data_IF_215587789764
#
_entry.id   IF_215587789764
#
_cell.length_a   1.000
_cell.length_b   1.000
_cell.length_c   1.000
_cell.angle_alpha   90.00
_cell.angle_beta   90.00
_cell.angle_gamma   90.00
#
_symmetry.space_group_name_H-M   'P 1'
#
loop_
_entity.id
_entity.type
_entity.pdbx_description
1 polymer ?
#
# COMPACT_ATOMS: atom_id res chain seq x y z
N UNK A 1 -21.94 -34.66 4.99
CA UNK A 1 -21.02 -34.47 4.09
C UNK A 1 -21.68 -33.51 3.66
N UNK A 2 -20.86 -32.86 3.92
CA UNK A 2 -20.54 -30.90 3.48
C UNK A 2 -20.04 -30.87 1.99
N UNK A 3 -20.25 -30.63 1.38
CA UNK A 3 -20.33 -30.20 -0.21
C UNK A 3 -19.72 -29.06 -0.08
N UNK A 4 -17.56 -28.93 -0.68
CA UNK A 4 -17.36 -27.61 -0.92
C UNK A 4 -17.51 -27.08 -1.86
N UNK A 5 -17.82 -25.61 -1.71
CA UNK A 5 -18.49 -24.91 -2.66
C UNK A 5 -17.55 -24.29 -3.72
N UNK A 6 -17.27 -24.95 -4.83
CA UNK A 6 -16.79 -24.34 -5.78
C UNK A 6 -16.69 -22.97 -6.36
N UNK A 7 -15.54 -21.72 -5.95
CA UNK A 7 -15.56 -20.87 -6.37
C UNK A 7 -13.80 -21.23 -6.67
N UNK A 8 -12.97 -19.65 -7.35
CA UNK A 8 -13.99 -18.70 -8.12
C UNK A 8 -13.25 -18.45 -9.27
N UNK A 9 -13.28 -19.45 -10.60
CA UNK A 9 -12.29 -19.36 -11.87
C UNK A 9 -12.62 -18.46 -12.41
N UNK A 10 -14.07 -18.67 -13.14
CA UNK A 10 -14.59 -17.74 -14.32
C UNK A 10 -14.45 -15.88 -13.45
N UNK A 11 -15.28 -15.74 -11.97
CA UNK A 11 -14.26 -14.53 -11.52
C UNK A 11 -13.47 -13.92 -12.15
N UNK A 12 -11.90 -14.65 -11.75
CA UNK A 12 -10.61 -14.35 -11.71
C UNK A 12 -10.76 -14.05 -13.33
N UNK A 13 -10.96 -14.73 -14.44
CA UNK A 13 -11.06 -14.53 -15.77
C UNK A 13 -11.66 -13.19 -16.38
N UNK A 14 -12.48 -12.62 -15.77
CA UNK A 14 -13.40 -11.42 -15.56
C UNK A 14 -12.71 -10.52 -15.21
N UNK A 15 -12.06 -10.55 -13.88
CA UNK A 15 -11.37 -9.35 -13.20
C UNK A 15 -10.09 -8.92 -14.23
N UNK A 16 -9.67 -9.95 -14.79
CA UNK A 16 -8.06 -9.41 -15.25
C UNK A 16 -8.77 -8.73 -16.56
N UNK A 17 -9.20 -9.37 -17.46
CA UNK A 17 -9.89 -8.17 -18.39
C UNK A 17 -10.05 -7.17 -18.39
N UNK A 18 -10.83 -6.59 -17.13
CA UNK A 18 -11.58 -5.27 -17.17
C UNK A 18 -9.91 -4.45 -16.43
N UNK A 19 -8.84 -5.12 -15.73
CA UNK A 19 -7.99 -4.30 -15.41
C UNK A 19 -6.76 -3.62 -16.38
N UNK A 20 -7.04 -4.41 -17.33
CA UNK A 20 -6.29 -4.52 -18.69
C UNK A 20 -6.00 -3.40 -19.12
N UNK A 21 -7.83 -3.34 -19.70
CA UNK A 21 -7.81 -1.67 -20.50
C UNK A 21 -7.69 -0.52 -20.22
N UNK A 22 -7.89 -0.25 -19.41
CA UNK A 22 -7.46 0.70 -18.28
C UNK A 22 -5.82 2.12 -18.18
N UNK A 23 -5.23 0.21 -18.67
CA UNK A 23 -3.28 0.40 -18.80
C UNK A 23 -3.30 0.87 -20.19
N UNK A 24 -3.93 0.81 -21.12
CA UNK A 24 -3.65 1.14 -22.39
C UNK A 24 -3.82 2.82 -22.99
N UNK A 25 -4.81 3.27 -22.15
CA UNK A 25 -5.28 4.67 -22.19
C UNK A 25 -4.41 5.81 -21.78
N UNK A 26 -3.18 4.97 -20.39
CA UNK A 26 -2.05 5.83 -20.00
C UNK A 26 -0.85 6.02 -20.98
N UNK A 27 -0.94 5.02 -21.88
CA UNK A 27 0.28 4.87 -22.41
C UNK A 27 0.70 5.75 -23.90
N UNK A 28 -0.26 6.32 -24.56
CA UNK A 28 -0.32 6.96 -25.49
C UNK A 28 0.47 8.86 -25.93
N UNK A 29 0.52 8.70 -24.49
CA UNK A 29 1.45 10.27 -24.46
C UNK A 29 2.80 10.16 -24.17
N UNK A 30 3.86 8.68 -23.99
CA UNK A 30 4.95 8.89 -23.94
C UNK A 30 5.71 9.27 -25.04
N UNK A 31 6.84 10.27 -25.05
CA UNK A 31 7.40 9.99 -26.08
C UNK A 31 8.46 9.07 -26.34
N UNK A 32 9.00 8.47 -27.71
CA UNK A 32 9.91 7.27 -28.14
C UNK A 32 10.98 7.52 -27.67
N UNK A 33 12.06 7.03 -26.34
CA UNK A 33 13.16 6.67 -26.04
C UNK A 33 14.45 6.23 -26.65
N UNK A 34 15.41 6.79 -26.53
CA UNK A 34 16.50 6.04 -27.58
C UNK A 34 16.81 4.82 -26.35
N UNK A 35 17.37 4.42 -27.92
CA UNK A 35 17.92 2.77 -27.74
C UNK A 35 18.29 2.39 -26.19
N UNK A 36 17.19 1.96 -25.69
CA UNK A 36 17.12 1.11 -24.39
C UNK A 36 17.74 -0.11 -24.04
N UNK A 37 18.44 -0.56 -23.62
CA UNK A 37 18.92 -2.02 -23.49
C UNK A 37 17.79 -2.99 -23.21
N UNK A 38 17.90 -4.18 -24.42
CA UNK A 38 16.47 -4.68 -24.28
C UNK A 38 16.30 -5.86 -22.99
N UNK A 39 17.68 -6.06 -22.66
CA UNK A 39 17.60 -7.23 -21.46
C UNK A 39 18.35 -6.71 -20.33
N UNK A 40 18.28 -6.22 -18.98
CA UNK A 40 18.40 -5.81 -17.81
C UNK A 40 19.41 -7.68 -17.63
N UNK A 41 20.41 -7.50 -18.20
CA UNK A 41 20.97 -8.74 -17.28
C UNK A 41 21.15 -8.82 -16.01
N UNK A 42 20.16 -9.52 -15.36
CA UNK A 42 20.44 -10.03 -14.27
C UNK A 42 21.51 -10.47 -13.41
N UNK A 43 22.50 -11.71 -14.09
CA UNK A 43 23.87 -12.10 -13.95
C UNK A 43 25.00 -11.29 -14.10
N UNK A 44 24.76 -9.69 -14.14
CA UNK A 44 25.68 -8.82 -14.30
C UNK A 44 25.99 -7.80 -12.59
N UNK A 45 24.81 -7.92 -11.87
CA UNK A 45 24.85 -6.94 -10.79
C UNK A 45 25.97 -8.31 -9.60
N UNK A 46 26.97 -7.93 -9.13
CA UNK A 46 27.69 -8.14 -8.24
C UNK A 46 26.75 -8.50 -6.72
N UNK A 47 26.53 -9.87 -6.68
CA UNK A 47 25.18 -10.12 -5.36
C UNK A 47 25.68 -8.81 -4.11
N UNK A 48 27.04 -8.53 -4.24
CA UNK A 48 27.25 -8.48 -2.40
C UNK A 48 27.39 -6.72 -2.67
N UNK A 49 27.44 -6.58 -3.84
CA UNK A 49 27.31 -4.87 -3.96
C UNK A 49 26.02 -4.15 -4.26
N UNK A 50 25.04 -5.22 -4.66
CA UNK A 50 23.68 -5.47 -4.38
C UNK A 50 23.34 -5.05 -2.88
N UNK A 51 23.43 -6.66 -2.23
CA UNK A 51 23.09 -6.43 -0.96
C UNK A 51 23.65 -5.07 -0.23
N UNK A 52 24.95 -4.45 -0.31
CA UNK A 52 25.44 -3.42 0.18
C UNK A 52 24.48 -1.89 -0.35
N UNK A 53 24.18 -1.94 -1.52
CA UNK A 53 23.20 -0.36 -1.96
C UNK A 53 22.01 -0.99 -1.45
N UNK A 54 21.43 -1.39 -1.44
CA UNK A 54 19.80 -2.39 -0.78
C UNK A 54 20.23 -1.58 0.92
N UNK A 55 21.09 -2.20 1.55
CA UNK A 55 21.37 -2.26 3.19
C UNK A 55 21.26 -0.71 3.14
N UNK A 56 22.29 0.13 2.12
CA UNK A 56 22.66 1.52 3.22
C UNK A 56 21.85 2.34 2.15
N UNK A 57 21.13 2.22 1.21
CA UNK A 57 20.29 3.39 0.68
C UNK A 57 18.73 3.28 1.51
N UNK A 58 18.14 1.76 1.46
CA UNK A 58 16.63 1.62 1.85
C UNK A 58 16.73 1.71 3.31
N UNK A 59 17.77 1.62 3.85
CA UNK A 59 18.03 1.63 6.11
C UNK A 59 17.83 3.06 5.92
N UNK A 60 18.73 3.66 5.00
CA UNK A 60 18.78 5.65 4.85
C UNK A 60 17.11 5.51 4.73
N UNK A 61 16.45 5.51 4.18
CA UNK A 61 15.09 5.78 4.25
C UNK A 61 14.40 5.20 5.39
N UNK A 62 14.72 4.19 5.65
CA UNK A 62 14.08 3.42 6.76
C UNK A 62 14.01 4.10 8.11
N UNK A 63 15.60 4.47 8.45
CA UNK A 63 15.72 5.43 9.41
C UNK A 63 14.99 6.64 8.94
N UNK A 64 14.23 7.28 8.52
CA UNK A 64 13.71 8.54 7.85
C UNK A 64 12.00 8.31 7.92
N UNK A 65 11.47 6.84 7.29
CA UNK A 65 10.27 6.55 7.46
C UNK A 65 9.36 6.07 8.01
N UNK A 66 10.24 5.25 9.18
CA UNK A 66 9.93 3.93 10.41
C UNK A 66 9.27 4.48 11.07
N UNK A 67 7.63 4.72 11.63
CA UNK A 67 7.41 5.00 12.79
C UNK A 67 7.51 4.60 14.03
N UNK A 68 8.34 4.03 14.61
CA UNK A 68 9.38 3.43 15.50
C UNK A 68 10.22 2.40 15.52
N UNK A 69 11.15 2.07 16.75
CA UNK A 69 12.14 1.31 17.06
C UNK A 69 11.19 -0.34 16.24
N UNK A 70 11.89 -0.55 15.17
CA UNK A 70 11.73 -2.04 13.96
C UNK A 70 12.36 -2.97 15.62
N UNK A 71 11.37 -4.16 15.66
CA UNK A 71 11.88 -4.63 16.95
C UNK A 71 13.04 -5.60 16.14
N UNK A 72 13.75 -5.64 14.94
CA UNK A 72 14.59 -6.37 14.48
C UNK A 72 15.70 -5.36 13.66
N UNK A 73 16.95 -5.57 13.94
CA UNK A 73 18.16 -5.26 12.91
C UNK A 73 16.95 -4.76 11.12
N UNK A 74 16.97 -3.67 11.06
CA UNK A 74 16.06 -3.38 9.85
C UNK A 74 17.58 -3.67 8.67
N UNK A 75 18.97 -3.48 8.98
CA UNK A 75 19.95 -3.60 7.66
C UNK A 75 19.72 -5.77 8.06
N UNK A 76 19.82 -5.90 8.53
CA UNK A 76 20.10 -7.67 8.78
C UNK A 76 18.62 -7.63 8.11
N UNK A 77 17.97 -7.43 7.99
CA UNK A 77 16.52 -7.88 7.38
C UNK A 77 16.36 -7.74 6.31
N UNK A 78 17.28 -6.01 5.66
CA UNK A 78 17.31 -5.92 3.78
C UNK A 78 18.20 -6.98 3.40
N UNK A 79 19.32 -6.72 4.47
CA UNK A 79 20.23 -7.99 3.72
C UNK A 79 20.37 -9.04 3.68
N UNK A 80 19.37 -10.01 4.16
CA UNK A 80 18.84 -11.28 4.19
C UNK A 80 17.75 -11.20 2.97
N UNK A 81 16.90 -10.48 2.63
CA UNK A 81 15.86 -9.93 1.59
C UNK A 81 16.68 -9.75 -0.02
N UNK A 82 17.91 -9.05 0.41
CA UNK A 82 18.32 -8.77 -0.96
C UNK A 82 19.23 -9.94 -1.79
N UNK A 83 19.91 -11.07 -0.72
CA UNK A 83 19.98 -11.99 -0.54
C UNK A 83 19.41 -13.30 -1.08
N UNK A 84 18.64 -13.47 -0.45
CA UNK A 84 17.69 -14.39 -0.34
C UNK A 84 16.36 -14.50 -1.33
N UNK A 85 16.18 -13.45 -1.47
CA UNK A 85 14.63 -12.99 -2.10
C UNK A 85 14.62 -13.69 -4.16
N UNK A 86 13.93 -13.98 -4.35
CA UNK A 86 14.02 -14.78 -5.84
C UNK A 86 14.73 -13.41 -6.80
N UNK A 87 15.28 -13.72 -7.84
CA UNK A 87 15.54 -12.50 -8.78
C UNK A 87 14.28 -11.67 -9.19
N UNK A 88 12.86 -11.45 -9.10
CA UNK A 88 12.17 -10.44 -9.54
C UNK A 88 11.71 -9.47 -8.01
N UNK A 89 12.30 -10.29 -6.77
CA UNK A 89 11.96 -9.05 -5.42
C UNK A 89 13.58 -8.61 -5.54
N UNK A 90 14.38 -9.13 -5.47
CA UNK A 90 16.04 -8.85 -5.56
C UNK A 90 15.73 -7.50 -6.43
N UNK A 91 15.47 -7.38 -7.66
CA UNK A 91 15.45 -6.17 -8.70
C UNK A 91 14.34 -4.99 -8.40
N UNK A 92 13.40 -5.51 -7.55
CA UNK A 92 12.67 -4.40 -7.16
C UNK A 92 13.33 -3.57 -6.20
N UNK A 93 14.01 -4.61 -5.20
CA UNK A 93 15.19 -3.63 -3.92
C UNK A 93 16.18 -2.82 -4.81
N UNK A 94 16.47 -3.38 -6.06
CA UNK A 94 17.74 -3.01 -6.53
C UNK A 94 17.13 -1.58 -7.09
N UNK A 95 16.13 -1.65 -7.87
CA UNK A 95 15.51 -0.75 -7.96
C UNK A 95 15.12 0.78 -7.45
N UNK A 96 14.29 -0.08 -6.03
CA UNK A 96 14.21 1.09 -4.86
C UNK A 96 15.37 1.50 -4.27
N UNK A 97 16.72 0.68 -4.41
CA UNK A 97 17.74 1.94 -3.59
C UNK A 97 18.34 2.55 -4.60
N UNK A 98 18.32 2.15 -5.69
CA UNK A 98 18.75 3.31 -6.89
C UNK A 98 17.86 4.70 -6.57
N UNK A 99 16.75 4.34 -6.79
CA UNK A 99 15.91 5.78 -6.50
C UNK A 99 15.51 6.29 -5.46
N UNK A 100 15.98 5.79 -4.29
CA UNK A 100 16.26 5.98 -3.06
C UNK A 100 17.79 7.11 -3.53
N UNK A 101 18.79 6.00 -3.95
CA UNK A 101 19.69 7.44 -3.37
C UNK A 101 19.48 8.72 -4.19
N UNK A 102 18.85 8.62 -5.35
CA UNK A 102 18.80 9.75 -6.58
C UNK A 102 17.80 10.78 -6.15
N UNK A 103 16.91 10.41 -5.20
CA UNK A 103 16.49 11.13 -4.30
C UNK A 103 16.70 11.69 -3.41
N UNK A 104 17.97 11.00 -3.02
CA UNK A 104 18.10 11.49 -0.99
C UNK A 104 19.29 12.31 -1.86
N UNK A 105 20.15 12.38 -2.99
CA UNK A 105 21.47 13.08 -2.81
C UNK A 105 20.81 13.61 -3.94
N UNK A 106 19.98 13.86 -4.30
CA UNK A 106 19.23 15.35 -5.12
C UNK A 106 20.06 14.99 -6.77
N UNK A 107 20.48 13.85 -6.75
CA UNK A 107 21.01 13.57 -8.51
C UNK A 107 19.87 12.73 -9.06
N UNK A 108 18.44 12.94 -9.22
CA UNK A 108 17.56 11.85 -10.05
C UNK A 108 17.95 11.47 -11.40
N UNK A 109 18.14 10.59 -11.28
CA UNK A 109 18.63 9.99 -12.74
C UNK A 109 17.43 10.11 -13.92
N UNK A 110 17.49 10.50 -15.35
CA UNK A 110 16.66 10.73 -15.79
C UNK A 110 15.78 9.46 -16.45
N UNK A 111 15.90 8.05 -16.12
CA UNK A 111 15.72 7.29 -16.75
C UNK A 111 14.69 6.18 -15.78
N UNK A 112 14.84 6.51 -14.64
CA UNK A 112 13.79 5.45 -13.61
C UNK A 112 12.28 5.20 -14.27
N UNK A 113 11.49 6.00 -14.76
CA UNK A 113 10.45 5.78 -15.27
C UNK A 113 10.38 4.76 -16.14
N UNK A 114 11.38 4.21 -17.33
CA UNK A 114 11.62 3.88 -18.28
C UNK A 114 11.25 2.35 -17.76
N UNK A 115 12.73 2.38 -16.18
CA UNK A 115 12.81 0.85 -15.43
C UNK A 115 12.04 0.06 -15.05
N UNK A 116 11.03 1.37 -14.55
CA UNK A 116 9.71 1.16 -13.74
C UNK A 116 8.67 0.63 -14.96
N UNK A 117 8.77 0.72 -16.14
CA UNK A 117 7.49 0.25 -16.98
C UNK A 117 8.53 -0.84 -17.41
N UNK A 118 9.45 -1.06 -17.47
CA UNK A 118 9.84 -2.38 -18.67
C UNK A 118 9.92 -3.29 -17.48
N UNK A 119 9.98 -2.88 -15.88
CA UNK A 119 10.08 -4.07 -15.03
C UNK A 119 8.78 -4.85 -14.84
N UNK A 120 8.13 -3.68 -14.78
CA UNK A 120 6.61 -3.57 -14.70
C UNK A 120 6.35 -4.68 -15.89
N UNK A 121 6.46 -4.32 -17.15
CA UNK A 121 5.87 -5.41 -18.17
C UNK A 121 6.58 -6.67 -17.82
N UNK A 122 7.67 -6.71 -17.59
CA UNK A 122 8.52 -8.17 -17.22
C UNK A 122 7.65 -8.76 -16.70
N UNK A 123 7.00 -8.35 -15.25
CA UNK A 123 6.47 -9.04 -14.10
C UNK A 123 5.24 -9.72 -14.29
N UNK A 124 4.33 -8.92 -15.42
CA UNK A 124 3.22 -8.93 -15.59
C UNK A 124 2.84 -9.82 -17.03
N UNK A 125 4.06 -9.66 -17.83
CA UNK A 125 4.47 -10.60 -19.29
C UNK A 125 4.43 -12.31 -19.00
N UNK A 126 5.21 -12.46 -17.77
CA UNK A 126 5.61 -14.03 -17.59
C UNK A 126 4.00 -15.06 -17.22
N UNK A 127 3.01 -13.94 -16.91
CA UNK A 127 1.95 -14.70 -15.73
C UNK A 127 0.88 -15.28 -16.65
N UNK A 128 0.69 -15.34 -17.77
CA UNK A 128 -1.03 -15.80 -18.13
C UNK A 128 -1.39 -17.26 -17.98
N UNK A 129 -0.19 -17.99 -18.41
CA UNK A 129 -0.40 -19.30 -18.51
C UNK A 129 -0.22 -20.52 -17.31
N UNK A 130 0.61 -20.40 -16.91
CA UNK A 130 1.37 -21.23 -15.35
C UNK A 130 0.70 -21.18 -14.20
N UNK A 131 0.59 -22.13 -13.64
CA UNK A 131 0.03 -22.30 -12.59
C UNK A 131 1.46 -22.03 -11.07
N UNK A 132 1.55 -20.80 -10.72
CA UNK A 132 2.57 -20.60 -9.77
C UNK A 132 2.41 -20.78 -8.96
N UNK A 133 3.46 -21.14 -7.72
CA UNK A 133 3.70 -21.71 -6.38
C UNK A 133 3.42 -20.37 -5.35
N UNK A 134 2.96 -20.51 -4.21
CA UNK A 134 2.67 -19.04 -3.43
C UNK A 134 3.99 -18.32 -3.58
N UNK A 135 5.13 -19.02 -3.30
CA UNK A 135 6.17 -17.96 -3.00
C UNK A 135 6.55 -16.72 -4.33
N UNK A 136 6.41 -17.64 -5.47
CA UNK A 136 6.66 -16.79 -6.92
C UNK A 136 5.16 -15.62 -7.13
N UNK A 137 4.37 -15.96 -6.66
CA UNK A 137 3.28 -15.22 -6.82
C UNK A 137 3.65 -13.85 -5.45
N UNK A 138 3.38 -14.67 -4.41
CA UNK A 138 4.30 -13.25 -3.41
C UNK A 138 5.34 -12.21 -3.69
N UNK A 139 6.28 -12.98 -4.46
CA UNK A 139 7.27 -12.42 -5.17
C UNK A 139 7.09 -11.54 -5.75
N UNK A 140 6.28 -11.90 -7.14
CA UNK A 140 5.24 -10.65 -8.28
C UNK A 140 4.76 -9.44 -7.39
N UNK A 141 3.84 -10.07 -6.48
CA UNK A 141 2.90 -9.20 -5.79
C UNK A 141 3.71 -7.88 -4.96
N UNK A 142 4.56 -8.59 -4.13
CA UNK A 142 5.83 -7.77 -3.70
C UNK A 142 6.44 -6.42 -4.33
N UNK A 143 6.46 -6.97 -5.66
CA UNK A 143 7.42 -6.42 -6.98
C UNK A 143 6.41 -5.14 -7.03
N UNK A 144 5.25 -5.82 -7.93
CA UNK A 144 4.61 -4.98 -8.81
C UNK A 144 3.70 -3.44 -7.60
N UNK A 145 3.92 -4.13 -6.05
CA UNK A 145 3.65 -2.72 -4.92
C UNK A 145 4.91 -2.14 -4.74
N UNK A 146 5.68 -2.09 -4.72
CA UNK A 146 6.97 -1.69 -4.68
C UNK A 146 7.08 -1.12 -5.97
N UNK A 147 6.74 -1.31 -7.07
CA UNK A 147 6.92 -0.29 -8.00
C UNK A 147 5.82 0.57 -7.94
N UNK A 148 4.65 0.20 -7.52
CA UNK A 148 3.56 1.57 -7.33
C UNK A 148 4.16 2.55 -6.45
N UNK A 149 4.81 1.74 -5.56
CA UNK A 149 5.50 2.54 -4.05
C UNK A 149 6.23 3.94 -4.74
N UNK A 150 6.95 3.20 -5.51
CA UNK A 150 8.51 3.82 -6.34
C UNK A 150 7.45 4.81 -7.37
N UNK A 151 6.59 4.84 -7.82
CA UNK A 151 6.02 5.20 -8.77
C UNK A 151 5.37 6.43 -8.30
N UNK A 152 4.43 6.15 -7.35
CA UNK A 152 3.71 7.56 -5.98
C UNK A 152 5.30 8.61 -5.42
N UNK A 153 6.30 7.99 -5.45
CA UNK A 153 7.44 8.57 -4.85
C UNK A 153 8.16 9.93 -6.14
N UNK A 154 8.22 9.61 -7.35
CA UNK A 154 8.66 9.97 -8.46
C UNK A 154 7.64 10.40 -9.83
N UNK A 155 6.44 10.09 -9.53
CA UNK A 155 5.49 10.64 -10.76
C UNK A 155 3.96 11.33 -9.75
N UNK A 156 2.87 10.46 -9.90
CA UNK A 156 1.70 10.96 -9.37
C UNK A 156 1.09 9.83 -8.41
N UNK A 157 0.11 9.80 -8.03
CA UNK A 157 -0.69 8.68 -7.03
C UNK A 157 -1.73 7.89 -8.75
N UNK A 158 -2.00 8.84 -9.61
CA UNK A 158 -2.54 8.30 -10.55
C UNK A 158 -1.81 6.95 -11.25
N UNK A 159 -0.66 7.30 -11.31
CA UNK A 159 0.30 6.56 -12.20
C UNK A 159 0.93 5.23 -11.15
N UNK A 160 0.70 5.47 -10.14
CA UNK A 160 1.16 4.61 -8.99
C UNK A 160 0.00 3.27 -8.78
N UNK A 161 -1.36 4.19 -8.95
CA UNK A 161 -2.49 3.17 -9.08
C UNK A 161 -3.07 2.73 -9.98
N UNK A 162 -2.76 3.14 -10.97
CA UNK A 162 -2.44 1.93 -12.01
C UNK A 162 -1.54 0.77 -12.66
N UNK A 163 -0.79 1.13 -11.76
CA UNK A 163 0.56 -0.41 -11.44
C UNK A 163 -0.55 -1.14 -10.17
N UNK A 164 -0.80 -0.44 -8.98
CA UNK A 164 -1.57 -1.27 -8.18
C UNK A 164 -3.06 -2.53 -8.56
N UNK A 165 -3.64 -1.44 -9.53
CA UNK A 165 -4.69 -2.40 -10.83
C UNK A 165 -4.18 -3.79 -11.15
N UNK A 166 -2.70 -3.61 -11.90
CA UNK A 166 -1.81 -4.55 -12.37
C UNK A 166 -1.43 -5.91 -11.09
N UNK A 167 -1.66 -5.78 -9.61
CA UNK A 167 -1.11 -6.56 -8.77
C UNK A 167 -2.23 -7.16 -8.57
N UNK A 168 -3.81 -7.14 -8.96
CA UNK A 168 -4.91 -7.87 -8.67
C UNK A 168 -4.79 -9.19 -8.98
N UNK A 169 -4.61 -9.68 -10.37
CA UNK A 169 -4.16 -11.06 -10.65
C UNK A 169 -3.77 -11.96 -9.72
N UNK A 170 -2.45 -11.41 -9.37
CA UNK A 170 -1.33 -11.91 -9.07
C UNK A 170 -2.51 -11.90 -7.03
N UNK A 171 -2.49 -11.10 -6.42
CA UNK A 171 -3.10 -11.13 -5.36
C UNK A 171 -4.06 -12.09 -5.69
N UNK A 172 -5.00 -12.37 -6.23
CA UNK A 172 -6.30 -13.19 -6.07
C UNK A 172 -5.86 -15.06 -6.29
N UNK A 173 -5.34 -14.88 -7.49
CA UNK A 173 -4.09 -16.30 -7.35
C UNK A 173 -3.94 -16.56 -5.82
N UNK A 174 -3.37 -15.82 -5.25
CA UNK A 174 -2.14 -15.77 -4.46
C UNK A 174 -3.58 -16.07 -3.13
N UNK A 175 -4.21 -15.38 -2.98
CA UNK A 175 -5.80 -15.47 -2.02
C UNK A 175 -6.22 -17.17 -2.27
N UNK A 176 -6.05 -17.45 -3.61
CA UNK A 176 -6.67 -18.79 -4.32
C UNK A 176 -6.44 -19.87 -2.71
N UNK A 177 -4.86 -19.76 -2.35
CA UNK A 177 -3.98 -20.35 -1.76
C UNK A 177 -4.39 -20.33 -0.06
N UNK A 178 -4.75 -19.13 0.47
CA UNK A 178 -5.35 -18.62 1.52
C UNK A 178 -6.97 -19.22 1.64
N UNK A 179 -7.72 -20.39 1.96
CA UNK A 179 -9.35 -20.08 1.67
C UNK A 179 -10.10 -19.88 2.77
N UNK A 180 -9.38 -19.78 3.85
CA UNK A 180 -9.75 -18.76 4.81
C UNK A 180 -9.99 -17.37 4.73
N UNK A 181 -9.43 -16.70 3.56
CA UNK A 181 -9.85 -15.39 3.33
C UNK A 181 -11.23 -15.06 2.78
N UNK A 182 -11.38 -16.00 2.15
CA UNK A 182 -12.70 -16.13 1.07
C UNK A 182 -13.96 -16.46 2.38
N UNK A 183 -15.09 -15.31 2.18
CA UNK A 183 -16.44 -15.31 2.50
C UNK A 183 -17.19 -16.19 1.71
N UNK A 184 -18.48 -16.15 2.03
CA UNK A 184 -19.51 -17.82 1.37
C UNK A 184 -19.52 -16.40 0.14
N UNK A 185 -20.23 -15.25 -0.16
CA UNK A 185 -20.29 -14.23 -1.08
C UNK A 185 -19.41 -14.12 -2.06
N UNK A 186 -17.96 -14.65 -1.93
CA UNK A 186 -16.74 -14.53 -2.45
C UNK A 186 -16.43 -13.26 -2.43
N UNK A 187 -16.09 -12.65 -1.34
CA UNK A 187 -15.71 -11.67 -0.59
C UNK A 187 -14.13 -11.77 -0.06
N UNK A 188 -13.27 -11.18 0.12
CA UNK A 188 -12.38 -10.84 1.15
C UNK A 188 -12.34 -10.71 1.91
N UNK A 189 -12.58 -11.33 3.40
CA UNK A 189 -12.76 -10.92 4.97
C UNK A 189 -11.54 -10.10 5.26
N UNK A 190 -11.91 -8.77 5.32
CA UNK A 190 -10.54 -7.55 5.84
C UNK A 190 -10.26 -7.52 7.25
N UNK A 191 -11.15 -8.51 7.89
CA UNK A 191 -10.66 -8.58 9.56
C UNK A 191 -9.64 -9.73 9.74
N UNK A 192 -10.08 -10.57 8.52
CA UNK A 192 -8.75 -11.97 8.66
C UNK A 192 -7.77 -11.71 8.19
N UNK A 193 -7.88 -10.63 6.77
CA UNK A 193 -6.42 -10.66 6.10
C UNK A 193 -5.59 -9.75 7.38
N UNK A 194 -6.14 -8.76 7.95
CA UNK A 194 -5.58 -7.77 9.02
C UNK A 194 -4.80 -8.45 10.02
N UNK A 195 -5.67 -9.58 10.45
CA UNK A 195 -5.26 -10.40 12.03
C UNK A 195 -5.13 -11.43 11.98
N UNK A 196 -5.00 -12.23 10.64
CA UNK A 196 -4.45 -13.50 10.72
C UNK A 196 -2.71 -13.29 10.22
N UNK A 197 -1.88 -13.89 11.27
CA UNK A 197 -0.62 -14.02 11.35
C UNK A 197 0.11 -14.39 10.39
N UNK A 198 -0.25 -15.82 10.31
CA UNK A 198 0.31 -16.71 8.97
C UNK A 198 0.42 -16.26 7.59
N UNK A 199 -0.26 -15.30 7.53
CA UNK A 199 -0.42 -14.03 6.31
C UNK A 199 0.53 -13.98 5.97
N UNK A 200 0.72 -13.49 4.42
CA UNK A 200 1.73 -13.00 3.89
C UNK A 200 1.84 -11.46 4.22
N UNK A 201 2.65 -10.87 4.01
CA UNK A 201 2.70 -9.47 4.02
C UNK A 201 2.19 -8.54 2.90
N UNK A 202 2.31 -9.00 1.69
CA UNK A 202 2.37 -8.54 0.49
C UNK A 202 0.74 -8.74 0.34
N UNK A 203 -0.18 -9.82 1.04
CA UNK A 203 -1.41 -9.53 1.03
C UNK A 203 -1.89 -8.63 1.80
N UNK A 204 -1.66 -8.46 2.82
CA UNK A 204 -2.33 -7.12 4.08
C UNK A 204 -1.88 -6.08 3.24
N UNK A 205 -0.65 -5.89 2.81
CA UNK A 205 -0.31 -4.70 1.95
C UNK A 205 -1.08 -3.94 1.02
N UNK A 206 -1.41 -4.98 0.24
CA UNK A 206 -2.55 -4.85 -1.16
C UNK A 206 -3.44 -4.34 -1.06
N UNK A 207 -3.87 -5.13 0.82
CA UNK A 207 -5.43 -4.70 1.34
C UNK A 207 -5.26 -3.17 1.44
N UNK A 208 -4.25 -2.70 2.55
CA UNK A 208 -4.04 -1.34 2.82
C UNK A 208 -4.08 -0.33 1.86
N UNK A 209 -3.02 -0.38 0.51
CA UNK A 209 -2.81 0.08 -0.43
C UNK A 209 -4.50 -0.09 -1.37
N UNK A 210 -4.68 -0.88 -1.46
CA UNK A 210 -6.28 -0.56 -2.21
C UNK A 210 -7.61 -0.11 -1.29
N UNK A 211 -7.76 -0.17 0.23
CA UNK A 211 -8.26 1.39 0.87
C UNK A 211 -7.65 2.24 0.71
N UNK A 212 -6.88 2.40 0.62
CA UNK A 212 -6.48 4.01 1.06
C UNK A 212 -6.67 4.30 -0.18
N UNK A 213 -6.36 4.14 -1.48
CA UNK A 213 -5.77 4.80 -3.04
C UNK A 213 -7.64 4.99 -3.19
N UNK A 214 -8.34 4.06 -2.93
CA UNK A 214 -9.80 3.95 -3.15
C UNK A 214 -10.77 4.61 -2.18
N UNK A 215 -10.23 5.36 -1.22
CA UNK A 215 -10.82 6.28 -0.65
C UNK A 215 -9.93 7.96 -0.96
N UNK A 216 -8.71 7.66 -1.74
CA UNK A 216 -7.99 8.68 -2.33
C UNK A 216 -8.52 9.18 -3.22
N UNK A 217 -8.66 8.70 -4.57
CA UNK A 217 -9.58 8.57 -5.70
C UNK A 217 -10.96 8.66 -5.72
N UNK A 218 -11.93 8.32 -4.49
CA UNK A 218 -13.71 8.10 -4.48
C UNK A 218 -13.72 7.37 -5.51
N UNK A 219 -12.78 6.51 -5.59
CA UNK A 219 -12.98 4.73 -6.23
C UNK A 219 -13.83 3.69 -5.91
N UNK A 220 -14.35 2.73 -6.40
CA UNK A 220 -14.40 1.48 -6.12
C UNK A 220 -13.33 1.29 -5.55
N UNK A 221 -13.36 -0.07 -4.36
CA UNK A 221 -12.01 -0.36 -4.17
C UNK A 221 -11.45 -1.51 -5.55
N UNK A 222 -10.52 -2.38 -5.42
CA UNK A 222 -10.23 -3.35 -6.64
C UNK A 222 -10.67 -4.60 -6.21
N UNK A 223 -11.14 -5.00 -5.04
CA UNK A 223 -11.39 -6.26 -4.41
C UNK A 223 -12.77 -6.00 -3.85
N UNK A 224 -14.07 -6.91 -3.91
CA UNK A 224 -14.92 -6.95 -3.01
C UNK A 224 -14.66 -6.98 -1.52
N UNK A 225 -14.43 -6.42 -0.44
CA UNK A 225 -14.50 -6.88 0.87
C UNK A 225 -15.65 -7.13 1.74
N UNK A 226 -15.74 -8.04 2.27
CA UNK A 226 -16.47 -8.56 3.61
C UNK A 226 -15.88 -7.24 4.71
N UNK A 227 -16.77 -5.99 5.02
CA UNK A 227 -15.85 -5.48 6.01
C UNK A 227 -16.67 -5.55 7.07
N UNK A 228 -17.62 -6.52 7.64
CA UNK A 228 -18.16 -6.93 9.11
C UNK A 228 -16.77 -6.93 9.59
N UNK A 229 -17.40 -5.69 10.79
CA UNK A 229 -15.98 -5.07 11.73
C UNK A 229 -17.01 -5.91 12.97
N UNK A 230 -15.59 -7.49 12.97
CA UNK A 230 -15.91 -7.89 13.90
C UNK A 230 -14.76 -7.04 15.65
N UNK A 231 -14.99 -7.56 16.45
CA UNK A 231 -13.95 -6.98 17.98
C UNK A 231 -12.72 -7.56 17.47
N UNK A 232 -11.83 -6.55 17.68
CA UNK A 232 -10.44 -6.86 17.59
C UNK A 232 -9.89 -8.20 18.73
N UNK A 233 -8.97 -8.68 17.85
CA UNK A 233 -8.74 -9.83 18.72
C UNK A 233 -7.38 -9.20 19.51
N UNK A 234 -6.74 -9.92 20.53
CA UNK A 234 -5.90 -9.60 21.57
C UNK A 234 -4.46 -8.77 20.68
N UNK A 235 -4.07 -7.67 20.92
CA UNK A 235 -3.19 -6.74 20.29
C UNK A 235 -1.65 -8.13 19.99
N UNK A 236 -1.74 -8.28 18.51
CA UNK A 236 -0.06 -9.05 18.38
C UNK A 236 0.56 -8.10 18.21
N UNK A 237 1.54 -7.91 18.29
CA UNK A 237 2.95 -7.40 18.08
C UNK A 237 3.93 -7.54 16.41
N UNK A 238 3.54 -8.74 16.20
CA UNK A 238 3.88 -9.18 14.93
C UNK A 238 2.96 -8.68 13.26
N UNK A 239 1.64 -8.24 13.88
CA UNK A 239 0.84 -7.30 13.11
C UNK A 239 1.15 -5.88 12.99
N UNK A 240 1.82 -5.76 13.52
CA UNK A 240 2.58 -4.09 13.92
C UNK A 240 2.88 -3.39 12.59
N UNK A 241 3.52 -4.39 11.43
CA UNK A 241 4.66 -4.18 10.83
C UNK A 241 3.98 -3.35 9.86
N UNK A 242 2.63 -3.38 9.22
CA UNK A 242 1.73 -1.98 8.20
C UNK A 242 2.05 -1.31 9.23
N UNK A 243 1.34 -1.26 10.56
CA UNK A 243 0.76 0.06 11.31
C UNK A 243 2.41 0.83 11.46
N UNK A 244 3.73 0.51 11.92
CA UNK A 244 5.08 1.09 11.81
C UNK A 244 5.57 0.82 10.61
N UNK A 245 5.36 0.64 9.55
CA UNK A 245 5.75 1.18 8.17
C UNK A 245 4.88 2.55 7.61
N UNK A 246 3.15 2.45 7.77
CA UNK A 246 2.50 3.02 6.97
C UNK A 246 2.04 4.20 8.02
N UNK A 247 2.30 3.80 9.31
CA UNK A 247 1.48 5.03 10.49
C UNK A 247 0.04 4.32 10.52
N UNK A 248 -0.08 3.48 10.01
CA UNK A 248 -1.93 3.79 9.82
C UNK A 248 -1.98 2.39 10.45
N UNK A 249 -2.80 2.60 11.95
CA UNK A 249 -3.29 1.38 12.62
C UNK A 249 -5.05 0.50 11.69
N UNK A 250 -4.54 -0.86 12.04
CA UNK A 250 -5.63 -1.91 10.96
C UNK A 250 -6.94 -1.77 11.18
N UNK A 251 -7.33 -1.34 12.21
CA UNK A 251 -8.94 -0.50 12.80
C UNK A 251 -9.14 0.72 11.84
N UNK A 252 -8.57 1.43 11.91
CA UNK A 252 -8.69 2.74 10.78
C UNK A 252 -8.78 2.10 9.57
N UNK A 253 -7.99 1.15 9.15
CA UNK A 253 -7.94 0.69 7.56
C UNK A 253 -9.24 -0.11 7.13
N UNK A 254 -9.71 -1.18 8.56
CA UNK A 254 -11.11 -1.47 8.50
C UNK A 254 -12.31 -0.97 8.32
N UNK A 255 -12.12 -0.04 9.79
CA UNK A 255 -13.43 1.32 9.26
C UNK A 255 -13.26 2.10 7.61
N UNK A 256 -12.66 2.34 7.64
CA UNK A 256 -12.03 3.06 5.53
C UNK A 256 -12.96 2.13 4.61
N UNK A 257 -12.63 0.95 5.16
CA UNK A 257 -12.92 -0.27 3.83
C UNK A 257 -14.33 -0.42 4.11
N UNK A 258 -14.89 -0.04 4.73
CA UNK A 258 -16.48 -0.40 5.19
C UNK A 258 -17.00 1.09 5.15
N UNK A 259 -16.76 2.08 5.15
CA UNK A 259 -17.04 3.75 4.41
C UNK A 259 -17.01 3.15 3.48
N UNK A 260 -15.64 2.69 2.54
CA UNK A 260 -16.34 2.55 1.23
C UNK A 260 -16.98 1.70 0.44
N UNK A 261 -17.05 -0.04 1.17
CA UNK A 261 -17.93 -0.17 0.87
C UNK A 261 -19.42 -0.27 0.79
N UNK A 262 -19.79 0.54 2.14
CA UNK A 262 -21.10 1.53 2.35
C UNK A 262 -21.51 2.25 0.92
N UNK A 263 -20.51 3.08 0.96
CA UNK A 263 -20.60 4.26 -0.64
C UNK A 263 -20.67 3.69 -1.68
N UNK A 264 -20.29 2.38 -2.41
CA UNK A 264 -20.71 1.77 -3.54
C UNK A 264 -21.91 1.07 -3.22
N UNK A 265 -22.35 0.22 -2.25
CA UNK A 265 -23.60 -0.04 -1.95
C UNK A 265 -24.54 0.82 -2.18
N UNK A 266 -24.63 1.86 -1.11
CA UNK A 266 -25.72 3.58 -1.60
C UNK A 266 -25.89 3.87 -2.79
N UNK A 267 -24.71 3.95 -3.85
CA UNK A 267 -24.58 4.20 -4.87
C UNK A 267 -25.41 3.70 -6.00
N UNK A 268 -25.35 1.71 -5.47
CA UNK A 268 -25.81 0.26 -6.25
C UNK A 268 -27.58 0.42 -5.97
N UNK A 269 -27.88 1.13 -4.47
CA UNK A 269 -29.06 0.49 -3.87
C UNK A 269 -29.32 1.71 -2.33
N UNK A 270 -30.32 3.05 -3.13
CA UNK A 270 -30.12 3.85 -2.03
C UNK A 270 -31.55 3.19 -1.05
N UNK A 271 -31.01 3.22 0.38
CA UNK A 271 -32.31 2.62 1.28
C UNK A 271 -31.78 3.26 2.80
N UNK A 272 -32.96 3.75 3.13
CA UNK A 272 -32.97 4.18 4.56
C UNK A 272 -32.35 3.64 5.62
N UNK A 273 -31.98 2.35 5.44
CA UNK A 273 -31.10 1.24 6.31
C UNK A 273 -30.06 1.50 6.89
N UNK A 274 -29.10 2.70 6.04
CA UNK A 274 -27.77 3.00 6.35
C UNK A 274 -27.69 3.68 7.41
N UNK A 275 -28.68 4.43 8.23
CA UNK A 275 -28.24 5.32 9.59
C UNK A 275 -27.74 4.66 10.56
N UNK A 276 -28.26 3.31 10.79
CA UNK A 276 -27.24 2.83 11.77
C UNK A 276 -25.86 2.62 11.55
N UNK A 277 -25.92 1.72 10.15
CA UNK A 277 -24.19 1.21 9.96
C UNK A 277 -23.36 2.75 10.00
N UNK A 278 -23.67 4.04 9.86
CA UNK A 278 -22.82 5.19 9.79
C UNK A 278 -22.73 5.38 11.61
N UNK A 279 -23.56 5.18 12.48
CA UNK A 279 -23.67 5.32 13.83
C UNK A 279 -22.51 4.50 14.32
N UNK A 280 -22.30 3.02 13.87
CA UNK A 280 -21.44 2.18 14.78
C UNK A 280 -20.11 2.46 14.10
N UNK A 281 -19.91 2.87 12.61
CA UNK A 281 -18.47 3.31 12.50
C UNK A 281 -18.18 4.51 12.72
N UNK A 282 -19.00 5.63 12.99
CA UNK A 282 -18.85 6.83 13.73
C UNK A 282 -18.06 6.75 15.99
N UNK A 283 -19.40 5.38 16.39
CA UNK A 283 -18.68 5.18 17.70
C UNK A 283 -17.43 4.42 17.84
N UNK A 284 -17.56 3.31 16.79
CA UNK A 284 -16.24 2.94 16.41
C UNK A 284 -14.87 3.87 16.55
N UNK A 285 -14.89 5.05 15.45
CA UNK A 285 -13.75 5.97 15.26
C UNK A 285 -13.64 6.69 16.78
N UNK A 286 -14.91 7.26 17.27
CA UNK A 286 -14.67 7.29 18.80
C UNK A 286 -14.24 6.95 19.71
N UNK A 287 -14.15 5.80 20.04
CA UNK A 287 -13.94 4.99 20.99
C UNK A 287 -12.65 4.69 20.40
N UNK A 288 -11.74 4.29 19.37
CA UNK A 288 -11.06 3.75 18.72
C UNK A 288 -9.42 5.21 19.35
N UNK A 289 -8.46 4.34 19.83
CA UNK A 289 -7.86 5.33 20.86
C UNK A 289 -6.23 4.69 20.29
N UNK A 290 -5.12 5.54 20.21
CA UNK A 290 -3.61 5.47 19.94
C UNK A 290 -3.29 4.64 21.06
N UNK A 291 -2.02 3.67 21.02
CA UNK A 291 -1.47 3.21 22.15
C UNK A 291 -0.37 3.42 23.13
N UNK A 292 -0.29 4.10 23.73
CA UNK A 292 1.10 4.94 24.29
C UNK A 292 1.98 3.69 24.77
N UNK A 293 2.90 3.79 24.11
CA UNK A 293 4.25 3.26 24.59
C UNK A 293 4.84 3.96 25.54
N UNK A 294 5.21 3.70 26.82
CA UNK A 294 5.30 4.34 28.09
C UNK A 294 6.56 5.47 27.85
N UNK A 295 7.25 5.12 27.12
CA UNK A 295 8.65 6.28 26.28
C UNK A 295 7.90 7.30 26.14
N UNK A 296 8.36 8.35 26.19
CA UNK A 296 7.69 9.66 25.80
C UNK A 296 8.60 10.21 24.71
N UNK A 297 9.12 9.30 24.07
CA UNK A 297 10.34 10.09 22.81
C UNK A 297 9.39 10.72 21.62
N UNK A 298 10.61 11.80 21.18
CA UNK A 298 9.97 12.43 20.19
C UNK A 298 9.28 11.72 18.96
N UNK A 299 9.84 10.42 18.62
CA UNK A 299 9.14 9.55 17.73
C UNK A 299 7.95 8.55 18.12
N UNK A 300 7.81 8.55 19.44
CA UNK A 300 6.09 8.34 19.71
C UNK A 300 5.31 9.49 19.50
N UNK A 301 5.70 10.73 20.05
CA UNK A 301 4.50 11.69 19.61
C UNK A 301 4.57 11.88 18.22
N UNK A 302 5.18 11.48 17.12
CA UNK A 302 5.25 11.46 16.02
C UNK A 302 4.28 10.61 15.53
N UNK A 303 4.46 9.39 16.02
CA UNK A 303 3.44 8.35 15.25
C UNK A 303 1.79 8.64 16.29
N UNK A 304 2.03 9.22 16.95
CA UNK A 304 0.42 9.77 17.80
C UNK A 304 -0.01 10.38 16.90
N UNK A 305 0.46 11.43 16.21
CA UNK A 305 0.07 12.34 15.27
C UNK A 305 -0.05 11.90 13.83
N UNK A 306 0.69 10.85 13.36
CA UNK A 306 -0.16 10.49 12.15
C UNK A 306 -0.73 9.21 12.50
N UNK A 307 -1.04 8.60 13.66
CA UNK A 307 -2.08 7.73 13.59
C UNK A 307 -3.63 8.87 14.09
N UNK A 308 -3.55 10.15 14.80
CA UNK A 308 -3.97 10.95 14.74
C UNK A 308 -4.75 11.57 13.69
N UNK A 309 -3.87 11.33 12.46
CA UNK A 309 -4.10 11.85 11.31
C UNK A 309 -4.98 11.18 10.59
N UNK A 310 -4.77 9.86 10.55
CA UNK A 310 -5.48 8.86 10.10
C UNK A 310 -6.82 8.83 10.52
N UNK A 311 -7.03 9.05 11.93
CA UNK A 311 -8.84 8.70 12.38
C UNK A 311 -9.20 9.66 11.88
N UNK A 312 -8.43 11.39 12.13
CA UNK A 312 -9.13 12.44 11.37
C UNK A 312 -9.53 12.12 9.97
N UNK A 313 -9.03 11.82 9.51
CA UNK A 313 -9.11 11.61 8.35
C UNK A 313 -10.39 10.42 7.51
N UNK A 314 -10.20 9.75 8.39
CA UNK A 314 -11.10 8.53 8.08
C UNK A 314 -12.88 9.30 8.90
N UNK A 315 -12.74 10.24 10.00
CA UNK A 315 -13.61 10.80 9.97
C UNK A 315 -14.29 12.10 8.89
N UNK A 316 -13.54 13.05 8.57
CA UNK A 316 -13.65 13.62 7.44
C UNK A 316 -14.84 12.91 6.29
N UNK A 317 -13.84 11.78 5.59
CA UNK A 317 -14.42 10.87 5.14
C UNK A 317 -15.59 10.01 5.16
N UNK A 318 -15.48 10.16 6.07
CA UNK A 318 -16.89 9.53 6.50
C UNK A 318 -18.20 10.69 6.46
N UNK A 319 -18.30 11.61 6.91
CA UNK A 319 -19.30 12.50 7.19
C UNK A 319 -19.42 13.46 5.57
N UNK A 320 -18.29 13.34 4.54
CA UNK A 320 -18.37 13.35 3.21
C UNK A 320 -19.30 12.42 2.57
N UNK A 321 -18.87 11.32 2.79
CA UNK A 321 -19.96 10.46 2.30
C UNK A 321 -21.66 9.83 2.54
N UNK A 322 -21.35 10.48 3.97
CA UNK A 322 -22.63 10.95 4.31
C UNK A 322 -23.20 11.83 3.77
N UNK A 323 -22.93 13.07 3.91
CA UNK A 323 -23.68 14.24 3.53
C UNK A 323 -23.45 14.48 1.72
N UNK A 324 -22.94 13.90 1.03
CA UNK A 324 -22.64 14.15 -0.19
C UNK A 324 -23.63 13.60 -1.57
N UNK A 325 -24.62 12.58 -0.87
CA UNK A 325 -24.85 11.59 -1.43
C UNK A 325 -26.90 12.09 -1.65
N UNK A 326 -27.42 13.61 -1.75
CA UNK A 326 -28.11 13.35 -2.83
C UNK A 326 -28.02 14.70 -4.03
N UNK A 327 -27.13 15.71 -3.98
CA UNK A 327 -26.72 16.57 -4.66
C UNK A 327 -25.54 17.16 -5.10
N UNK A 328 -24.64 16.50 -5.03
CA UNK A 328 -23.22 17.64 -5.55
C UNK A 328 -22.63 16.39 -6.42
N UNK A 329 -21.72 16.99 -8.02
CA UNK A 329 -20.89 16.37 -8.58
C UNK A 329 -19.72 15.88 -7.94
N UNK A 330 -19.11 15.19 -8.70
CA UNK A 330 -18.06 14.06 -8.49
C UNK A 330 -16.69 14.79 -8.24
N UNK A 331 -16.96 16.21 -8.54
CA UNK A 331 -15.75 16.50 -8.88
C UNK A 331 -15.23 17.58 -7.46
N UNK A 332 -16.47 17.45 -6.02
CA UNK A 332 -16.09 18.14 -4.82
C UNK A 332 -15.65 16.79 -4.17
N UNK A 333 -15.84 15.78 -4.49
CA UNK A 333 -15.10 14.24 -3.48
C UNK A 333 -13.53 14.12 -4.20
N UNK A 334 -12.98 15.28 -5.28
CA UNK A 334 -11.95 14.89 -5.77
C UNK A 334 -11.00 15.79 -4.82
N UNK A 335 -11.77 16.94 -4.05
CA UNK A 335 -10.54 17.93 -3.51
C UNK A 335 -10.68 17.07 -2.22
N UNK A 336 -11.02 16.21 -1.52
CA UNK A 336 -10.66 15.36 -0.01
C UNK A 336 -9.60 14.00 -0.51
N UNK A 337 -10.39 13.44 -1.31
CA UNK A 337 -9.25 12.53 -2.11
C UNK A 337 -8.06 12.87 -2.01
N UNK A 338 -7.85 14.52 -2.89
CA UNK A 338 -6.79 14.84 -2.58
C UNK A 338 -5.92 15.43 -1.22
N UNK A 339 -6.69 15.58 -0.16
CA UNK A 339 -6.07 15.62 0.74
C UNK A 339 -5.77 13.90 1.69
N UNK A 340 -6.75 13.14 1.29
CA UNK A 340 -6.22 11.31 2.10
C UNK A 340 -4.79 11.28 0.75
N UNK A 341 -4.92 11.73 -0.08
CA UNK A 341 -3.33 11.71 -1.36
C UNK A 341 -2.44 12.52 -0.19
N UNK A 342 -3.19 13.43 0.02
CA UNK A 342 -2.03 14.59 0.53
C UNK A 342 -1.28 13.98 1.85
N UNK A 343 -2.33 13.23 2.78
CA UNK A 343 -2.42 12.54 4.47
C UNK A 343 -1.29 11.29 3.96
N UNK A 344 -1.69 10.63 2.56
CA UNK A 344 -0.63 8.91 2.22
C UNK A 344 0.43 9.98 1.92
N UNK A 345 0.81 11.14 1.11
CA UNK A 345 2.12 11.81 0.80
C UNK A 345 3.31 12.61 2.13
N UNK A 346 1.43 12.89 2.88
CA UNK A 346 2.50 13.55 4.12
C UNK A 346 2.75 12.20 5.05
N UNK A 347 2.47 11.20 4.93
CA UNK A 347 2.69 9.99 5.58
C UNK A 347 4.08 9.29 5.12
N UNK A 348 4.03 9.24 3.85
CA UNK A 348 5.00 9.35 2.81
C UNK A 348 6.49 10.48 2.91
N UNK A 349 5.94 11.45 3.27
CA UNK A 349 6.93 12.92 2.81
C UNK A 349 7.26 13.26 4.11
N UNK A 350 6.26 13.83 5.17
CA UNK A 350 6.64 13.64 6.62
C UNK A 350 8.17 12.71 7.21
N UNK A 351 7.75 11.74 6.48
CA UNK A 351 8.76 10.88 6.86
C UNK A 351 10.33 11.49 5.95
N UNK A 352 9.98 12.32 5.08
CA UNK A 352 11.56 12.35 4.45
C UNK A 352 11.30 14.58 4.95
N UNK A 353 10.55 15.10 5.46
CA UNK A 353 11.18 16.42 5.42
C UNK A 353 11.39 16.58 7.21
N UNK A 354 10.72 15.79 8.34
CA UNK A 354 10.93 15.70 9.87
C UNK A 354 12.54 16.08 10.03
N UNK A 355 13.72 15.80 8.80
CA UNK A 355 14.89 16.05 9.29
C UNK A 355 15.22 17.08 8.84
N UNK A 356 14.31 18.09 8.08
CA UNK A 356 14.98 19.79 7.81
C UNK A 356 14.64 20.78 8.83
N UNK A 357 13.67 20.12 10.08
CA UNK A 357 13.43 20.87 11.28
C UNK A 357 14.64 20.19 12.45
N UNK A 358 14.61 18.99 11.72
CA UNK A 358 15.77 18.31 13.32
C UNK A 358 17.70 19.18 12.74
N UNK A 359 17.73 19.13 11.18
CA UNK A 359 19.11 19.60 10.86
C UNK A 359 19.17 21.39 11.13
N UNK A 360 18.23 22.00 11.26
CA UNK A 360 17.49 23.17 11.59
C UNK A 360 17.94 23.75 13.25
N UNK A 361 17.23 23.10 13.93
CA UNK A 361 17.90 23.09 15.54
C UNK A 361 19.01 22.04 15.81
N UNK A 362 19.51 21.36 15.24
CA UNK A 362 21.13 20.99 15.74
C UNK A 362 22.10 22.01 15.54
N UNK A 363 21.99 22.71 14.16
CA UNK A 363 22.91 24.09 13.30
C UNK A 363 22.56 24.82 14.69
N UNK A 364 21.26 25.72 15.22
CA UNK A 364 21.17 26.41 16.12
C UNK A 364 21.84 26.17 17.38
N UNK A 365 21.98 24.89 17.61
CA UNK A 365 22.47 24.63 18.88
C UNK A 365 23.90 24.57 18.93
N UNK A 366 24.37 24.25 17.76
CA UNK A 366 25.82 24.54 17.37
C UNK A 366 26.76 25.31 17.12
N UNK A 367 25.88 26.71 16.72
CA UNK A 367 26.07 28.33 16.10
C UNK A 367 25.62 28.88 18.19
N UNK A 368 25.38 28.47 18.67
CA UNK A 368 25.06 29.61 20.40
C UNK A 368 25.76 28.62 21.34
N UNK A 369 27.04 27.73 20.41
CA UNK A 369 28.21 27.86 21.36
C UNK A 369 29.84 28.23 21.01
#
# INVERSE_FOLDING_TARGET
MIGASPAPQSILENLVSVASQDVVAWRENVPPLPTIPRSVVIDTIDPDNLSSLVVSQLGRLGSRVVFGPIPYQLSTGLARLAQESPGVKRWSLYLGANLVRGLLDGTPQPNYIGWIDRFQRQVTSSSVVQTLDAAELEGRLSCLEDLAYYTSMILDSRASYAILKQCLPFFLQLATKFPDLWTVESAISIHRVLNTEVLSYEIRKFVLWDTVMATAFGTASLLHYDTTLLDPPPRNERIRILERSYGCPKDIVSIIAKVNSARISRWLKPTDSQSEEWTEVEARLKEWAPTLDPDLSANVVARFAVQESWRQAAYIYLYMVRRLFPQYPESELVACGRACVALTRVTLVSSLLYDKSYGWQKRSNLEAH
#
